data_IF_869452204136
#
_entry.id   IF_869452204136
#
_cell.length_a   1.000
_cell.length_b   1.000
_cell.length_c   1.000
_cell.angle_alpha   90.00
_cell.angle_beta   90.00
_cell.angle_gamma   90.00
#
_symmetry.space_group_name_H-M   'P 1'
#
loop_
_entity.id
_entity.type
_entity.pdbx_description
1 polymer ?
#
# COMPACT_ATOMS: atom_id res chain seq x y z
N UNK A 1 7.32 -24.59 -13.14
CA UNK A 1 5.93 -24.70 -13.08
C UNK A 1 5.32 -23.73 -13.91
N UNK A 2 4.15 -24.20 -14.20
CA UNK A 2 3.24 -23.43 -15.11
C UNK A 2 3.03 -22.45 -14.06
N UNK A 3 2.62 -21.59 -14.82
CA UNK A 3 1.89 -20.00 -14.09
C UNK A 3 0.40 -20.97 -13.24
N UNK A 4 0.03 -20.18 -12.32
CA UNK A 4 -0.92 -20.48 -11.90
C UNK A 4 -2.02 -19.86 -11.82
N UNK A 5 -3.45 -19.83 -11.54
CA UNK A 5 -4.76 -19.83 -11.92
C UNK A 5 -4.58 -17.90 -11.62
N UNK A 6 -3.82 -17.55 -10.13
CA UNK A 6 -3.76 -16.02 -10.68
C UNK A 6 -3.58 -15.46 -11.36
N UNK A 7 -1.94 -15.87 -11.91
CA UNK A 7 -1.72 -15.28 -12.79
C UNK A 7 -2.62 -14.96 -14.61
N UNK A 8 -3.39 -16.36 -14.60
CA UNK A 8 -3.68 -16.81 -15.81
C UNK A 8 -4.71 -15.61 -16.08
N UNK A 9 -5.60 -15.37 -14.72
CA UNK A 9 -6.57 -14.58 -14.54
C UNK A 9 -6.02 -13.24 -14.91
N UNK A 10 -5.10 -12.41 -14.52
CA UNK A 10 -4.33 -11.56 -14.74
C UNK A 10 -4.16 -11.44 -15.83
N UNK A 11 -3.57 -12.16 -16.73
CA UNK A 11 -3.13 -12.07 -18.09
C UNK A 11 -4.52 -11.80 -19.17
N UNK A 12 -5.98 -12.22 -18.29
CA UNK A 12 -6.76 -12.00 -19.11
C UNK A 12 -7.85 -10.76 -18.76
N UNK A 13 -6.99 -9.72 -18.19
CA UNK A 13 -7.36 -8.54 -17.49
C UNK A 13 -6.49 -7.61 -18.53
N UNK A 14 -7.32 -6.45 -19.15
CA UNK A 14 -6.83 -5.28 -19.45
C UNK A 14 -5.23 -4.73 -18.70
N UNK A 15 -4.59 -4.40 -19.57
CA UNK A 15 -3.19 -3.88 -19.44
C UNK A 15 -3.51 -3.04 -18.11
N UNK A 16 -4.07 -1.66 -18.43
CA UNK A 16 -4.46 -0.78 -17.56
C UNK A 16 -5.05 -1.37 -15.99
N UNK A 17 -5.90 -2.10 -15.91
CA UNK A 17 -6.37 -2.44 -15.08
C UNK A 17 -5.37 -3.48 -13.73
N UNK A 18 -4.58 -4.25 -14.75
CA UNK A 18 -3.14 -5.04 -13.90
C UNK A 18 -2.43 -3.88 -13.85
N UNK A 19 -2.60 -3.07 -14.29
CA UNK A 19 -0.97 -1.97 -13.45
C UNK A 19 -1.72 -1.80 -12.11
N UNK A 20 -3.00 -0.71 -11.96
CA UNK A 20 -3.62 -0.85 -11.33
C UNK A 20 -3.80 -1.66 -9.77
N UNK A 21 -4.12 -2.93 -10.03
CA UNK A 21 -3.58 -3.93 -9.14
C UNK A 21 -2.39 -4.32 -8.65
N UNK A 22 -1.65 -3.74 -9.95
CA UNK A 22 -0.52 -3.96 -9.22
C UNK A 22 0.44 -3.06 -8.30
N UNK A 23 -0.02 -1.75 -8.60
CA UNK A 23 -0.06 -0.83 -7.91
C UNK A 23 -0.64 -0.63 -6.42
N UNK A 24 -1.65 -1.34 -6.16
CA UNK A 24 -2.48 -1.71 -5.14
C UNK A 24 -1.28 -1.89 -4.22
N UNK A 25 -1.56 -3.38 -4.45
CA UNK A 25 -0.67 -4.33 -3.76
C UNK A 25 1.02 -3.78 -3.25
N UNK A 26 1.77 -2.96 -4.18
CA UNK A 26 2.87 -2.14 -4.18
C UNK A 26 2.91 -1.50 -2.90
N UNK A 27 1.78 -0.56 -2.55
CA UNK A 27 1.01 -0.12 -1.80
C UNK A 27 1.17 -1.00 0.12
N UNK A 28 0.06 -2.08 -0.32
CA UNK A 28 0.08 -2.85 0.77
C UNK A 28 1.52 -3.54 1.10
N UNK A 29 2.24 -4.31 0.34
CA UNK A 29 3.51 -4.18 0.29
C UNK A 29 4.66 -3.02 1.41
N UNK A 30 4.71 -1.81 0.87
CA UNK A 30 4.83 -0.87 1.61
C UNK A 30 4.46 -0.73 2.86
N UNK A 31 3.45 -0.70 3.05
CA UNK A 31 2.66 -0.82 4.40
C UNK A 31 3.24 -1.78 5.10
N UNK A 32 3.13 -2.74 4.51
CA UNK A 32 3.84 -4.62 5.52
C UNK A 32 5.08 -4.10 5.92
N UNK A 33 6.05 -3.59 5.12
CA UNK A 33 7.49 -3.63 5.55
C UNK A 33 7.58 -2.37 6.59
N UNK A 34 6.67 -1.30 6.60
CA UNK A 34 6.99 -0.36 7.51
C UNK A 34 6.21 -1.02 8.94
N UNK A 35 5.29 -2.15 8.46
CA UNK A 35 4.88 -2.21 9.94
C UNK A 35 5.89 -3.06 10.73
N UNK A 36 6.33 -4.25 9.90
CA UNK A 36 7.55 -4.88 9.93
C UNK A 36 8.48 -4.80 10.93
N UNK A 37 8.96 -3.09 10.18
CA UNK A 37 10.29 -2.81 10.22
C UNK A 37 9.86 -1.91 11.93
N UNK A 38 8.80 -1.72 12.25
CA UNK A 38 8.04 -0.84 13.61
C UNK A 38 7.82 -1.80 14.64
N UNK A 39 7.55 -3.08 14.13
CA UNK A 39 7.37 -4.24 15.02
C UNK A 39 5.73 -4.31 15.58
N UNK A 40 4.75 -3.53 14.23
CA UNK A 40 3.89 -3.61 14.98
C UNK A 40 2.47 -4.36 13.96
N UNK A 41 1.81 -4.88 15.02
CA UNK A 41 0.64 -5.50 13.96
C UNK A 41 -0.22 -4.93 13.43
N UNK A 42 -1.68 -5.41 12.69
CA UNK A 42 -2.67 -4.91 12.07
C UNK A 42 -3.49 -4.44 13.11
N UNK A 43 -3.31 -4.92 13.90
CA UNK A 43 -4.28 -4.67 15.37
C UNK A 43 -3.78 -3.48 15.73
N UNK A 44 -2.22 -3.22 15.97
CA UNK A 44 -1.93 -1.72 16.64
C UNK A 44 -1.85 -0.69 15.18
N UNK A 45 -1.86 -1.21 14.24
CA UNK A 45 -2.24 0.07 12.96
C UNK A 45 -3.52 0.55 13.45
N UNK A 46 -5.00 -0.47 13.54
CA UNK A 46 -6.18 0.04 13.73
C UNK A 46 -6.50 0.51 14.75
N UNK A 47 -5.45 0.44 16.08
CA UNK A 47 -5.69 1.36 17.12
C UNK A 47 -4.98 2.80 16.80
N UNK A 48 -3.95 2.84 16.52
CA UNK A 48 -3.53 3.96 16.23
C UNK A 48 -4.41 4.91 14.92
N UNK A 49 -5.13 4.51 14.44
CA UNK A 49 -6.33 4.82 13.22
C UNK A 49 -7.27 5.44 13.82
N UNK A 50 -7.57 4.42 15.31
CA UNK A 50 -8.90 4.31 15.55
C UNK A 50 -9.92 3.52 14.72
N UNK A 51 -9.70 2.80 14.36
CA UNK A 51 -10.61 2.04 12.88
C UNK A 51 -10.53 0.41 13.73
N UNK A 52 -11.45 -0.69 13.20
CA UNK A 52 -11.55 -1.54 13.24
C UNK A 52 -10.38 -2.38 12.67
N UNK A 53 -9.60 -3.63 13.57
CA UNK A 53 -8.74 -4.16 13.09
C UNK A 53 -9.81 -4.76 11.70
N UNK A 54 -10.81 -5.35 11.68
CA UNK A 54 -11.32 -6.08 10.05
C UNK A 54 -11.16 -4.96 8.94
N UNK A 55 -10.99 -3.35 9.39
CA UNK A 55 -10.57 -2.54 8.08
C UNK A 55 -9.94 -2.89 7.80
N UNK A 56 -8.66 -2.56 8.62
CA UNK A 56 -7.01 -2.76 8.35
C UNK A 56 -7.05 -4.73 7.55
N UNK A 57 -7.70 -5.08 8.33
CA UNK A 57 -7.36 -6.58 7.23
C UNK A 57 -7.79 -6.29 6.11
N UNK A 58 -9.08 -5.76 5.70
CA UNK A 58 -9.53 -5.90 4.26
C UNK A 58 -8.10 -5.01 3.42
N UNK A 59 -7.65 -3.65 4.27
CA UNK A 59 -6.65 -3.61 3.22
C UNK A 59 -6.12 -4.08 2.83
N UNK A 60 -5.34 -4.72 3.75
CA UNK A 60 -4.11 -5.71 3.34
C UNK A 60 -4.51 -7.11 2.31
N UNK A 61 -5.49 -7.02 2.34
CA UNK A 61 -5.99 -8.31 1.19
C UNK A 61 -6.02 -7.63 -0.05
N UNK A 62 -5.93 -6.91 -0.03
CA UNK A 62 -5.86 -6.24 -1.62
C UNK A 62 -7.37 -5.79 -2.05
N UNK A 63 -8.18 -5.90 -1.24
CA UNK A 63 -9.60 -5.61 -1.83
C UNK A 63 -10.16 -4.47 -1.80
N UNK A 64 -9.19 -3.41 -0.97
CA UNK A 64 -9.36 -2.39 -0.67
C UNK A 64 -8.86 -0.99 -2.13
N UNK A 65 -9.48 0.00 -2.54
CA UNK A 65 -8.80 0.62 -3.33
C UNK A 65 -8.43 1.78 -2.43
N UNK A 66 -6.94 2.62 -2.20
CA UNK A 66 -6.82 3.63 -1.41
C UNK A 66 -6.67 4.67 -1.83
N UNK A 67 -7.55 5.90 -1.21
CA UNK A 67 -7.36 7.12 -1.55
C UNK A 67 -6.46 7.95 -0.88
N UNK A 68 -5.84 8.80 -1.62
CA UNK A 68 -5.36 9.94 -1.35
C UNK A 68 -5.27 9.74 -0.41
N UNK A 69 -6.04 10.20 0.71
CA UNK A 69 -6.93 10.46 1.99
C UNK A 69 -5.97 9.68 2.99
N UNK A 70 -5.80 8.25 2.68
CA UNK A 70 -6.22 7.81 3.08
C UNK A 70 -4.71 7.27 3.04
N UNK A 71 -4.05 7.31 2.39
CA UNK A 71 -2.69 7.01 2.00
C UNK A 71 -2.11 8.25 3.02
N UNK A 72 -2.45 9.61 2.67
CA UNK A 72 -1.44 10.37 3.88
C UNK A 72 -2.37 10.17 5.51
N UNK A 73 -3.34 9.67 5.65
CA UNK A 73 -3.23 9.48 6.99
C UNK A 73 -2.23 8.35 7.65
N UNK A 74 -2.05 7.76 6.75
CA UNK A 74 -1.18 6.40 7.06
C UNK A 74 0.30 6.99 6.90
N UNK A 75 0.60 8.11 5.95
CA UNK A 75 2.37 8.14 6.36
C UNK A 75 2.14 9.30 7.45
N UNK A 76 1.33 9.86 7.78
CA UNK A 76 1.21 10.76 8.96
C UNK A 76 1.08 9.95 10.50
N UNK A 77 0.32 8.82 10.76
CA UNK A 77 0.10 7.96 11.22
C UNK A 77 1.73 7.50 11.76
N UNK A 78 2.35 6.92 10.47
CA UNK A 78 3.13 5.99 10.74
C UNK A 78 4.63 6.75 10.67
N UNK A 79 4.73 7.95 10.46
CA UNK A 79 5.69 8.33 10.20
C UNK A 79 6.95 8.73 9.31
N UNK A 80 6.60 7.70 7.71
CA UNK A 80 7.32 7.17 7.19
C UNK A 80 5.90 7.35 5.60
N UNK A 81 7.31 7.56 4.45
CA UNK A 81 6.39 7.50 3.32
C UNK A 81 6.04 6.60 2.48
N UNK A 82 4.57 6.36 2.06
CA UNK A 82 4.07 5.17 1.12
C UNK A 82 4.27 5.27 0.07
N UNK A 83 4.48 6.34 -0.65
CA UNK A 83 3.88 7.16 -1.80
C UNK A 83 4.74 8.49 -1.96
N UNK A 84 5.35 8.63 -3.14
CA UNK A 84 5.56 10.10 -3.24
C UNK A 84 5.87 10.56 -5.02
N UNK A 85 6.52 11.41 -4.96
CA UNK A 85 6.02 12.18 -6.42
C UNK A 85 7.16 12.42 -7.13
N UNK A 86 7.22 12.06 -8.16
CA UNK A 86 8.55 12.78 -8.59
C UNK A 86 8.95 14.05 -8.46
N UNK A 87 8.27 14.84 -8.65
CA UNK A 87 8.46 15.96 -7.99
C UNK A 87 9.06 16.36 -7.47
N UNK A 88 8.46 15.51 -5.73
CA UNK A 88 9.14 15.84 -5.02
C UNK A 88 10.24 15.27 -4.05
N UNK A 89 10.77 14.00 -5.01
CA UNK A 89 12.05 13.18 -5.12
C UNK A 89 13.01 14.40 -5.51
N UNK A 90 12.71 15.46 -7.07
CA UNK A 90 13.81 15.89 -7.42
C UNK A 90 13.89 17.10 -6.59
N UNK A 91 13.45 18.01 -5.87
CA UNK A 91 13.12 18.80 -5.00
C UNK A 91 14.24 18.56 -3.51
N UNK A 92 13.79 17.24 -3.42
CA UNK A 92 14.51 16.91 -2.01
C UNK A 92 16.06 16.80 -2.45
N UNK A 93 16.31 16.14 -3.79
CA UNK A 93 17.81 16.14 -4.39
C UNK A 93 18.03 17.62 -4.56
N UNK A 94 17.66 18.65 -4.87
CA UNK A 94 18.14 19.93 -5.22
C UNK A 94 18.50 20.72 -4.07
N UNK A 95 17.80 19.94 -3.11
CA UNK A 95 17.85 21.08 -1.52
C UNK A 95 19.15 20.30 -1.08
N UNK A 96 19.90 19.45 -1.33
CA UNK A 96 21.34 18.92 -0.98
C UNK A 96 22.36 20.00 -1.37
#
# INVERSE_FOLDING_TARGET
MSKNIFEQALNDIPQDIQEEVSWNFDIIDQITAILKKKGMSQKDLAELLGKKESEISKWMRGTHNFTLSTIWLLQKALGEKIIDTPRNLVKTQQEK
#
